data_IF_659270414489
#
_entry.id   IF_659270414489
#
_cell.length_a   1.000
_cell.length_b   1.000
_cell.length_c   1.000
_cell.angle_alpha   90.00
_cell.angle_beta   90.00
_cell.angle_gamma   90.00
#
_symmetry.space_group_name_H-M   'P 1'
#
loop_
_entity.id
_entity.type
_entity.pdbx_description
1 polymer ?
#
# COMPACT_ATOMS: atom_id res chain seq x y z
N UNK A 1 -55.24 -13.18 87.58
CA UNK A 1 -55.60 -12.26 87.33
C UNK A 1 -53.71 -11.29 86.52
N UNK A 2 -53.96 -11.14 85.82
CA UNK A 2 -52.48 -10.27 85.63
C UNK A 2 -52.90 -9.42 84.02
N UNK A 3 -53.16 -8.56 83.80
CA UNK A 3 -53.61 -7.77 82.94
C UNK A 3 -52.04 -7.20 82.47
N UNK A 4 -52.09 -6.02 81.11
CA UNK A 4 -51.27 -4.67 80.27
C UNK A 4 -50.05 -5.55 79.52
N UNK A 5 -50.14 -5.27 78.13
CA UNK A 5 -50.86 -4.14 77.54
C UNK A 5 -49.82 -4.18 76.40
N UNK A 6 -51.02 -4.09 75.00
CA UNK A 6 -50.44 -4.20 73.82
C UNK A 6 -50.14 -2.34 73.41
N UNK A 7 -48.85 -2.51 72.90
CA UNK A 7 -47.93 -0.81 72.81
C UNK A 7 -48.36 -1.28 71.11
N UNK A 8 -48.91 -0.32 70.83
CA UNK A 8 -48.78 -0.11 68.80
C UNK A 8 -48.28 0.75 69.04
N UNK A 9 -46.60 0.19 68.24
CA UNK A 9 -45.27 1.77 68.19
C UNK A 9 -45.68 2.15 66.62
N UNK A 10 -45.97 3.36 66.51
CA UNK A 10 -46.44 4.23 64.77
C UNK A 10 -45.41 4.08 63.59
N UNK A 11 -45.73 3.50 62.59
CA UNK A 11 -44.59 3.96 61.08
C UNK A 11 -44.66 5.43 61.02
N UNK A 12 -43.38 5.19 60.88
CA UNK A 12 -43.21 6.56 59.75
C UNK A 12 -42.68 6.32 58.35
N UNK A 13 -43.75 7.31 57.58
CA UNK A 13 -42.78 8.00 56.70
C UNK A 13 -42.21 7.03 54.76
N UNK A 14 -42.69 6.99 53.88
CA UNK A 14 -42.65 7.20 52.76
C UNK A 14 -41.77 8.15 52.50
N UNK A 15 -40.45 7.35 51.99
CA UNK A 15 -39.49 8.51 50.97
C UNK A 15 -38.61 7.61 50.71
N UNK A 16 -39.00 7.18 49.20
CA UNK A 16 -38.05 7.39 47.73
C UNK A 16 -36.69 5.93 47.63
N UNK A 17 -37.35 5.40 47.01
CA UNK A 17 -35.92 4.85 46.23
C UNK A 17 -36.29 4.21 44.93
N UNK A 18 -35.84 5.83 44.06
CA UNK A 18 -35.59 5.67 42.82
C UNK A 18 -34.49 6.20 41.99
N UNK A 19 -33.58 4.89 42.46
CA UNK A 19 -32.59 4.99 42.02
C UNK A 19 -31.90 3.71 41.80
N UNK A 20 -31.79 3.01 40.67
CA UNK A 20 -31.42 1.65 40.09
C UNK A 20 -31.60 1.24 39.15
N UNK A 21 -31.60 2.00 37.80
CA UNK A 21 -31.32 1.80 36.27
C UNK A 21 -29.78 1.78 35.76
N UNK A 22 -29.07 1.00 35.93
CA UNK A 22 -28.11 0.20 35.31
C UNK A 22 -27.19 1.10 34.19
N UNK A 23 -26.56 1.82 34.54
CA UNK A 23 -25.12 2.00 33.78
C UNK A 23 -24.88 0.88 33.11
N UNK A 24 -25.43 0.92 31.76
CA UNK A 24 -25.12 -0.21 30.91
C UNK A 24 -23.91 0.67 30.28
N UNK A 25 -22.75 0.17 30.40
CA UNK A 25 -21.33 0.38 30.48
C UNK A 25 -20.65 0.19 29.00
N UNK A 26 -20.66 1.45 28.09
CA UNK A 26 -20.40 1.51 27.31
C UNK A 26 -19.11 0.65 26.76
N UNK A 27 -18.92 -0.40 26.34
CA UNK A 27 -17.54 -1.63 26.04
C UNK A 27 -16.93 -0.70 24.92
N UNK A 28 -15.85 -0.90 24.87
CA UNK A 28 -15.13 -0.43 23.53
C UNK A 28 -15.31 -1.31 22.65
N UNK A 29 -16.27 -1.28 22.03
CA UNK A 29 -16.53 -2.65 20.48
C UNK A 29 -14.80 -2.00 20.02
N UNK A 30 -14.12 -3.40 20.60
CA UNK A 30 -12.84 -3.67 19.76
C UNK A 30 -13.52 -3.68 18.15
N UNK A 31 -13.14 -3.02 17.24
CA UNK A 31 -13.20 -3.23 15.88
C UNK A 31 -12.74 -4.40 15.48
N UNK A 32 -13.36 -5.21 15.29
CA UNK A 32 -13.15 -6.78 14.92
C UNK A 32 -12.14 -6.23 13.64
N UNK A 33 -10.70 -6.97 13.59
CA UNK A 33 -9.39 -6.91 12.37
C UNK A 33 -10.02 -6.75 11.50
N UNK A 34 -10.06 -6.39 10.30
CA UNK A 34 -10.34 -6.81 8.79
C UNK A 34 -9.00 -7.69 8.79
N UNK A 35 -9.47 -8.48 7.24
CA UNK A 35 -9.33 -10.29 7.15
C UNK A 35 -8.98 -10.09 6.04
N UNK A 36 -7.84 -10.54 4.93
CA UNK A 36 -8.04 -11.03 3.73
C UNK A 36 -8.38 -12.40 3.75
N UNK A 37 -10.29 -12.53 3.19
CA UNK A 37 -10.51 -13.67 3.39
C UNK A 37 -10.47 -14.44 2.10
N UNK A 38 -9.82 -14.50 0.80
CA UNK A 38 -9.29 -14.70 -0.42
C UNK A 38 -8.58 -14.44 -1.40
N UNK A 39 -7.93 -14.94 -2.11
CA UNK A 39 -7.24 -14.66 -3.55
C UNK A 39 -7.62 -15.51 -4.38
N UNK A 40 -8.56 -15.21 -5.76
CA UNK A 40 -8.65 -15.64 -6.21
C UNK A 40 -7.97 -15.23 -8.07
N UNK A 41 -7.27 -15.95 -8.51
CA UNK A 41 -6.65 -15.47 -10.42
C UNK A 41 -7.43 -16.01 -11.19
N UNK A 42 -7.72 -14.93 -11.96
CA UNK A 42 -8.70 -15.19 -13.29
C UNK A 42 -7.69 -14.18 -14.40
N UNK A 43 -7.90 -15.76 -15.65
CA UNK A 43 -7.12 -15.08 -16.88
C UNK A 43 -7.77 -14.58 -17.73
N UNK A 44 -7.90 -12.52 -18.24
CA UNK A 44 -8.57 -11.99 -18.73
C UNK A 44 -8.14 -12.43 -20.37
N UNK A 45 -8.66 -11.11 -21.58
CA UNK A 45 -8.29 -11.30 -22.42
C UNK A 45 -7.45 -10.47 -22.59
N UNK A 46 -6.45 -10.72 -23.89
CA UNK A 46 -5.08 -9.99 -24.45
C UNK A 46 -3.71 -10.13 -23.29
N UNK A 47 -3.83 -11.68 -22.51
CA UNK A 47 -2.75 -11.63 -21.76
C UNK A 47 -2.90 -10.82 -20.69
N UNK A 48 -3.83 -10.63 -20.29
CA UNK A 48 -4.30 -10.11 -19.31
C UNK A 48 -4.52 -10.87 -17.79
N UNK A 49 -3.92 -10.73 -16.57
CA UNK A 49 -5.03 -11.70 -15.32
C UNK A 49 -5.12 -10.52 -14.46
N UNK A 50 -6.42 -10.91 -14.11
CA UNK A 50 -7.11 -10.47 -12.83
C UNK A 50 -6.89 -11.03 -11.81
N UNK A 51 -6.31 -10.51 -10.82
CA UNK A 51 -6.39 -10.98 -9.42
C UNK A 51 -7.38 -10.36 -8.48
N UNK A 52 -8.37 -11.04 -7.88
CA UNK A 52 -9.30 -10.53 -6.94
C UNK A 52 -8.92 -11.04 -5.41
N UNK A 53 -8.83 -9.32 -4.54
CA UNK A 53 -9.01 -10.31 -3.20
C UNK A 53 -9.22 -9.70 -2.62
N UNK A 54 -10.66 -10.42 -1.92
CA UNK A 54 -11.40 -10.54 -0.94
C UNK A 54 -11.24 -10.01 0.42
N UNK A 55 -11.44 -8.79 0.84
CA UNK A 55 -11.48 -9.33 2.31
C UNK A 55 -12.81 -8.98 3.31
N UNK A 56 -12.67 -8.99 4.56
CA UNK A 56 -14.02 -9.05 5.65
C UNK A 56 -14.69 -8.33 5.43
N UNK A 57 -14.35 -6.71 5.30
CA UNK A 57 -14.76 -5.55 5.64
C UNK A 57 -14.14 -4.67 4.58
N UNK A 58 -14.59 -3.57 3.83
CA UNK A 58 -14.52 -2.46 2.93
C UNK A 58 -12.87 -2.29 3.63
N UNK A 59 -11.54 -2.03 2.84
CA UNK A 59 -10.56 -1.16 3.18
C UNK A 59 -10.21 -0.26 3.46
N UNK A 60 -9.93 0.97 4.68
CA UNK A 60 -9.98 1.83 5.29
C UNK A 60 -8.95 2.65 4.63
N UNK A 61 -7.91 2.11 4.75
CA UNK A 61 -6.53 2.55 3.70
C UNK A 61 -6.50 1.68 2.63
N UNK A 62 -5.68 2.59 1.19
CA UNK A 62 -5.04 2.61 0.47
C UNK A 62 -4.15 0.94 0.60
N UNK A 63 -3.86 0.09 -0.11
CA UNK A 63 -2.76 -1.15 -0.13
C UNK A 63 -1.96 0.12 -0.42
N UNK A 64 0.14 -0.32 0.06
CA UNK A 64 0.99 0.03 -0.54
C UNK A 64 1.59 -0.95 -1.83
N UNK A 65 1.38 -0.32 -2.67
CA UNK A 65 1.96 -1.69 -3.77
C UNK A 65 3.45 -0.67 -4.60
N UNK A 66 4.71 -2.31 -4.68
CA UNK A 66 5.35 -2.27 -5.24
C UNK A 66 6.01 -3.42 -6.25
N UNK A 67 6.62 -2.95 -7.48
CA UNK A 67 7.06 -4.46 -8.26
C UNK A 67 8.95 -4.14 -7.93
N UNK A 68 9.14 -5.40 -8.18
CA UNK A 68 10.55 -5.69 -8.23
C UNK A 68 11.05 -6.50 -9.33
N UNK A 69 12.04 -6.25 -9.80
CA UNK A 69 12.54 -6.94 -11.51
C UNK A 69 13.43 -7.78 -11.04
N UNK A 70 14.27 -8.09 -10.44
CA UNK A 70 15.28 -9.02 -9.94
C UNK A 70 14.96 -10.05 -8.54
N UNK A 71 14.01 -10.87 -8.05
CA UNK A 71 13.36 -11.11 -9.50
C UNK A 71 12.07 -10.33 -9.76
N UNK A 72 11.09 -10.80 -10.85
CA UNK A 72 9.95 -9.96 -10.86
C UNK A 72 9.04 -10.50 -9.92
N UNK A 73 8.84 -9.26 -9.19
CA UNK A 73 7.27 -9.81 -7.95
C UNK A 73 6.78 -8.52 -7.84
N UNK A 74 4.80 -8.30 -8.15
CA UNK A 74 4.96 -7.78 -7.48
C UNK A 74 3.98 -7.73 -5.85
N UNK A 75 4.47 -7.03 -5.00
CA UNK A 75 4.09 -7.22 -3.56
C UNK A 75 2.94 -5.81 -3.45
N UNK A 76 2.09 -6.47 -2.27
CA UNK A 76 0.53 -5.61 -2.16
C UNK A 76 0.68 -5.48 -0.64
N UNK A 77 1.00 -4.77 -0.07
CA UNK A 77 0.75 -4.32 1.41
C UNK A 77 -0.76 -3.51 1.81
N UNK A 78 -0.96 -4.75 3.21
CA UNK A 78 -2.29 -4.31 3.30
C UNK A 78 -1.91 -3.84 5.19
N UNK A 79 -1.79 -2.60 5.43
CA UNK A 79 -2.26 -2.08 6.68
C UNK A 79 -3.50 -2.87 7.36
N UNK A 80 -2.73 -2.96 8.91
CA UNK A 80 -4.12 -3.08 9.92
C UNK A 80 -5.32 -4.18 9.33
N UNK A 81 -4.63 -5.30 8.71
CA UNK A 81 -5.39 -6.27 7.64
C UNK A 81 -5.11 -7.67 8.22
N UNK A 82 -5.09 -9.13 8.97
CA UNK A 82 -4.98 -10.13 9.45
C UNK A 82 -5.51 -10.81 7.65
N UNK A 83 -4.90 -12.32 7.97
CA UNK A 83 -4.94 -13.30 6.73
C UNK A 83 -5.74 -14.36 7.09
N UNK A 84 -6.99 -14.24 6.82
CA UNK A 84 -8.04 -15.37 6.58
C UNK A 84 -7.17 -16.85 5.89
N UNK A 85 -6.38 -16.35 5.36
CA UNK A 85 -5.69 -17.29 4.08
C UNK A 85 -4.75 -18.15 4.53
N UNK A 86 -4.18 -19.55 3.77
CA UNK A 86 -3.02 -20.54 4.42
C UNK A 86 -1.76 -19.06 3.58
N UNK A 87 -0.75 -19.51 4.54
CA UNK A 87 0.65 -18.76 4.32
C UNK A 87 1.20 -19.74 3.35
N UNK A 88 0.83 -21.26 3.05
CA UNK A 88 1.71 -22.01 2.18
C UNK A 88 1.65 -21.42 0.70
N UNK A 89 2.60 -21.20 -0.15
CA UNK A 89 2.84 -20.53 -1.37
C UNK A 89 2.11 -21.52 -2.89
N UNK A 90 0.72 -20.77 -3.40
CA UNK A 90 0.13 -21.03 -4.41
C UNK A 90 0.68 -21.08 -5.49
N UNK A 91 0.34 -22.06 -6.47
CA UNK A 91 0.98 -22.36 -7.58
C UNK A 91 0.21 -22.00 -8.65
N UNK A 92 0.41 -21.25 -9.64
CA UNK A 92 -0.23 -21.03 -10.45
C UNK A 92 0.13 -21.57 -11.95
N UNK A 93 1.64 -21.17 -12.21
CA UNK A 93 2.37 -21.96 -13.25
C UNK A 93 1.48 -21.12 -15.07
N UNK A 94 0.76 -20.42 -14.88
CA UNK A 94 -0.05 -19.57 -15.90
C UNK A 94 -0.21 -18.30 -16.25
N UNK A 95 0.41 -17.84 -16.95
CA UNK A 95 0.49 -16.71 -17.51
C UNK A 95 1.11 -15.82 -16.93
N UNK A 96 1.02 -14.49 -16.24
CA UNK A 96 1.65 -13.59 -15.53
C UNK A 96 2.25 -14.28 -14.39
N UNK A 97 1.57 -14.40 -13.57
CA UNK A 97 1.66 -15.01 -12.17
C UNK A 97 2.48 -16.57 -12.72
N UNK A 98 3.53 -16.74 -11.60
CA UNK A 98 4.06 -17.46 -11.65
C UNK A 98 3.16 -18.71 -10.31
N UNK A 99 3.59 -18.03 -8.79
CA UNK A 99 2.97 -18.11 -7.86
C UNK A 99 2.61 -17.07 -6.94
N UNK A 100 1.79 -17.37 -5.96
CA UNK A 100 1.52 -15.83 -5.04
C UNK A 100 1.90 -16.75 -3.06
N UNK A 101 2.06 -15.99 -2.50
CA UNK A 101 2.49 -16.07 -1.07
C UNK A 101 1.45 -14.98 0.18
N UNK A 102 0.74 -15.37 1.27
CA UNK A 102 0.51 -14.46 1.63
C UNK A 102 1.06 -14.68 2.96
N UNK A 103 1.35 -13.62 3.64
CA UNK A 103 2.81 -13.43 4.84
C UNK A 103 1.87 -12.48 5.64
N UNK A 104 1.46 -12.94 7.06
CA UNK A 104 0.71 -11.76 7.93
C UNK A 104 2.21 -11.41 8.80
N UNK A 105 2.13 -10.31 9.67
CA UNK A 105 3.12 -10.00 10.76
C UNK A 105 2.53 -8.83 10.74
N UNK A 106 2.54 -8.87 12.73
CA UNK A 106 1.48 -8.17 13.10
C UNK A 106 0.20 -7.65 12.83
N UNK A 107 0.04 -6.38 12.59
CA UNK A 107 -1.35 -5.95 11.76
C UNK A 107 -0.98 -5.61 10.87
N UNK A 108 0.20 -6.24 9.89
CA UNK A 108 -0.09 -6.13 8.08
C UNK A 108 0.09 -7.18 7.63
N UNK A 109 -0.87 -7.43 6.39
CA UNK A 109 -0.70 -8.51 5.61
C UNK A 109 -0.19 -8.19 4.44
N UNK A 110 1.05 -8.98 3.91
CA UNK A 110 1.75 -8.67 2.89
C UNK A 110 1.04 -10.10 1.67
N UNK A 111 0.85 -9.89 0.47
CA UNK A 111 0.72 -10.46 -0.89
C UNK A 111 1.36 -9.90 -1.46
N UNK A 112 2.46 -11.60 -1.95
CA UNK A 112 3.82 -11.48 -2.54
C UNK A 112 3.31 -12.00 -3.97
N UNK A 113 2.78 -11.97 -5.06
CA UNK A 113 2.73 -12.50 -6.46
C UNK A 113 4.05 -12.89 -6.95
N UNK A 114 5.11 -13.67 -7.61
CA UNK A 114 6.46 -14.10 -8.41
C UNK A 114 5.64 -14.14 -9.33
N UNK A 115 6.36 -13.02 -10.44
CA UNK A 115 6.09 -12.90 -11.96
C UNK A 115 7.17 -14.05 -13.06
N UNK A 116 6.23 -14.20 -14.04
CA UNK A 116 7.07 -14.80 -15.28
C UNK A 116 8.03 -13.39 -15.55
N UNK A 117 7.30 -12.79 -15.83
CA UNK A 117 8.25 -11.24 -16.50
C UNK A 117 8.13 -9.91 -15.90
N UNK A 118 8.40 -8.80 -16.59
CA UNK A 118 8.02 -7.78 -16.39
C UNK A 118 6.43 -7.44 -16.56
N UNK A 119 5.84 -6.55 -15.83
CA UNK A 119 4.75 -6.54 -15.55
C UNK A 119 4.13 -5.49 -15.44
N UNK A 120 3.04 -4.69 -16.26
CA UNK A 120 2.33 -3.28 -15.37
C UNK A 120 0.96 -3.92 -14.30
N UNK A 121 0.94 -3.46 -13.26
CA UNK A 121 -0.41 -3.56 -13.06
C UNK A 121 -0.82 -2.24 -12.67
N UNK A 122 -2.71 -2.83 -12.85
CA UNK A 122 -3.43 -1.50 -11.97
C UNK A 122 -4.35 -2.20 -11.07
N UNK A 123 -4.73 -1.19 -9.98
CA UNK A 123 -5.44 -1.50 -8.80
C UNK A 123 -6.69 -0.89 -8.51
N UNK A 124 -7.60 -1.16 -8.52
CA UNK A 124 -8.93 -0.80 -7.76
C UNK A 124 -9.77 -1.88 -7.24
N UNK A 125 -10.56 -0.75 -5.93
CA UNK A 125 -10.85 -1.31 -5.09
C UNK A 125 -12.71 -1.03 -5.09
N UNK A 126 -13.47 -2.15 -4.84
CA UNK A 126 -14.57 -1.99 -5.14
C UNK A 126 -15.45 -2.92 -3.64
N UNK A 127 -15.69 -1.86 -3.00
CA UNK A 127 -16.44 -2.62 -1.62
C UNK A 127 -15.12 -2.99 -0.77
N UNK A 128 -15.48 -4.37 -0.40
CA UNK A 128 -14.37 -5.17 0.23
C UNK A 128 -13.72 -5.55 -0.50
N UNK A 129 -13.78 -5.55 -1.81
CA UNK A 129 -12.92 -6.50 -2.78
C UNK A 129 -11.65 -5.26 -3.30
N UNK A 130 -10.16 -5.78 -4.09
CA UNK A 130 -9.47 -4.86 -4.49
C UNK A 130 -9.19 -6.28 -5.69
N UNK A 131 -9.32 -5.57 -6.92
CA UNK A 131 -8.92 -5.83 -8.27
C UNK A 131 -7.07 -5.40 -8.50
N UNK A 132 -6.62 -6.15 -8.71
CA UNK A 132 -5.12 -6.01 -9.36
C UNK A 132 -4.94 -6.82 -11.02
N UNK A 133 -5.44 -5.67 -11.71
CA UNK A 133 -5.19 -6.13 -13.14
C UNK A 133 -3.85 -5.90 -13.46
N UNK A 134 -3.16 -7.40 -13.83
CA UNK A 134 -1.50 -7.69 -14.35
C UNK A 134 -1.69 -7.71 -15.99
N UNK A 135 -0.88 -7.31 -16.55
CA UNK A 135 -0.61 -6.92 -18.16
C UNK A 135 0.79 -7.30 -18.31
N UNK A 136 1.63 -8.25 -18.91
CA UNK A 136 2.95 -8.68 -19.32
C UNK A 136 3.14 -6.92 -20.19
N UNK A 137 4.41 -6.51 -19.40
CA UNK A 137 4.59 -5.45 -19.87
C UNK A 137 5.65 -5.40 -21.27
N UNK A 138 4.93 -4.89 -22.65
CA UNK A 138 5.39 -4.61 -23.55
C UNK A 138 6.51 -3.79 -24.00
N UNK A 139 7.78 -4.83 -24.32
CA UNK A 139 9.03 -4.38 -24.96
C UNK A 139 8.51 -2.88 -25.44
N UNK A 140 9.25 -1.65 -25.19
CA UNK A 140 8.97 -0.51 -26.61
C UNK A 140 9.13 -1.23 -27.78
N UNK A 141 8.07 -1.29 -28.68
CA UNK A 141 8.43 -1.51 -30.15
C UNK A 141 8.78 -0.56 -30.69
N UNK A 142 9.81 -0.22 -31.31
CA UNK A 142 10.56 0.96 -32.10
C UNK A 142 9.83 2.12 -32.60
N UNK A 143 9.84 3.07 -32.05
CA UNK A 143 9.33 4.34 -32.82
C UNK A 143 9.38 4.10 -33.98
N UNK A 144 8.42 3.91 -34.67
CA UNK A 144 8.50 4.26 -36.21
C UNK A 144 8.30 5.83 -36.27
N UNK A 145 9.31 6.47 -37.17
CA UNK A 145 9.66 7.63 -38.01
C UNK A 145 8.67 8.26 -38.95
N UNK A 146 7.51 8.55 -38.51
CA UNK A 146 6.69 9.31 -39.31
C UNK A 146 7.68 10.82 -39.59
N UNK A 147 7.81 11.27 -40.70
CA UNK A 147 8.13 12.58 -41.05
C UNK A 147 8.25 13.87 -40.61
N UNK A 148 8.54 14.31 -39.73
CA UNK A 148 7.49 15.81 -39.52
C UNK A 148 8.26 17.02 -40.42
N UNK A 149 7.38 18.42 -40.56
CA UNK A 149 7.94 19.22 -41.10
C UNK A 149 8.22 20.65 -40.11
N UNK A 150 8.47 21.15 -39.62
CA UNK A 150 8.99 21.84 -38.76
C UNK A 150 7.66 23.17 -38.42
N UNK A 151 6.50 23.40 -37.67
CA UNK A 151 5.72 24.02 -37.64
C UNK A 151 5.92 24.12 -35.65
N UNK A 152 6.64 25.12 -35.31
CA UNK A 152 6.56 25.84 -33.83
C UNK A 152 5.64 26.07 -33.40
N UNK A 153 5.03 24.89 -32.73
CA UNK A 153 3.86 25.32 -31.42
C UNK A 153 4.34 24.71 -30.19
N UNK A 154 4.08 25.77 -28.76
CA UNK A 154 4.28 25.62 -28.13
C UNK A 154 4.07 24.27 -27.23
N UNK A 155 5.33 23.60 -26.28
CA UNK A 155 5.57 22.00 -25.77
C UNK A 155 3.89 21.92 -24.88
N UNK A 156 2.81 21.72 -25.48
CA UNK A 156 2.15 20.79 -24.74
C UNK A 156 2.39 19.52 -24.41
N UNK A 157 3.08 19.07 -23.88
CA UNK A 157 3.57 17.90 -23.28
C UNK A 157 2.35 16.89 -23.70
N UNK A 158 2.16 15.99 -24.00
CA UNK A 158 1.26 15.13 -23.29
C UNK A 158 1.31 14.60 -22.00
N UNK A 159 0.19 14.79 -21.59
CA UNK A 159 -0.27 15.22 -20.60
C UNK A 159 0.37 13.68 -19.57
N UNK A 160 1.07 13.24 -18.72
CA UNK A 160 1.74 12.24 -18.61
C UNK A 160 0.68 11.74 -17.66
N UNK A 161 -0.09 10.41 -17.31
CA UNK A 161 -1.58 10.16 -17.11
C UNK A 161 -0.87 10.28 -15.35
N UNK A 162 0.25 10.24 -15.30
CA UNK A 162 0.85 9.60 -13.88
C UNK A 162 2.06 11.26 -13.59
N UNK A 163 2.05 11.47 -12.02
CA UNK A 163 3.29 12.00 -11.99
C UNK A 163 3.68 11.98 -10.19
N UNK A 164 4.90 12.29 -9.73
CA UNK A 164 5.33 12.34 -8.57
C UNK A 164 4.67 13.87 -7.83
N UNK A 165 4.03 13.78 -6.69
CA UNK A 165 3.83 14.90 -6.08
C UNK A 165 4.74 15.29 -5.31
N UNK A 166 4.78 14.93 -4.33
CA UNK A 166 6.23 14.82 -3.46
C UNK A 166 7.30 13.81 -3.12
N UNK A 167 8.39 14.56 -2.58
CA UNK A 167 9.17 13.09 -2.31
C UNK A 167 9.99 13.53 -0.73
N UNK A 168 10.08 13.41 0.01
CA UNK A 168 10.23 13.26 1.73
C UNK A 168 11.15 12.16 1.90
N UNK A 169 12.18 12.66 2.79
CA UNK A 169 12.98 12.29 3.53
C UNK A 169 12.61 12.09 5.45
N UNK A 170 12.77 10.94 5.69
CA UNK A 170 12.69 11.04 7.66
C UNK A 170 13.60 10.00 7.35
N UNK A 171 14.16 10.32 9.27
CA UNK A 171 15.23 9.34 9.84
C UNK A 171 14.36 8.53 10.59
N UNK A 172 14.16 7.19 10.62
CA UNK A 172 13.23 6.63 11.58
C UNK A 172 14.04 6.22 12.96
N UNK A 173 13.31 5.53 13.67
CA UNK A 173 13.18 5.26 15.01
C UNK A 173 14.45 4.59 15.28
N UNK A 174 15.27 3.50 14.18
CA UNK A 174 16.13 3.00 14.60
C UNK A 174 17.48 3.31 13.40
N UNK A 175 17.09 4.52 13.10
CA UNK A 175 18.15 5.19 12.18
C UNK A 175 17.77 4.46 10.87
N UNK A 176 17.14 3.96 10.54
CA UNK A 176 16.84 3.61 9.03
C UNK A 176 16.29 4.53 8.28
N UNK A 177 16.59 4.92 6.96
CA UNK A 177 16.27 5.94 5.95
C UNK A 177 14.76 5.76 5.99
N UNK A 178 13.94 6.52 5.31
CA UNK A 178 12.52 6.48 5.03
C UNK A 178 12.37 7.23 4.14
N UNK A 179 12.14 7.00 2.63
CA UNK A 179 12.05 7.80 1.55
C UNK A 179 10.47 7.43 1.12
N UNK A 180 9.69 8.25 1.39
CA UNK A 180 7.78 8.64 1.34
C UNK A 180 7.73 9.39 -0.25
N UNK A 181 7.34 9.12 -1.31
CA UNK A 181 7.66 9.35 -2.13
C UNK A 181 5.73 9.66 -2.21
N UNK A 182 4.87 10.63 -2.36
CA UNK A 182 3.50 10.43 -3.44
C UNK A 182 3.47 10.91 -4.47
N UNK A 183 2.76 9.86 -5.22
CA UNK A 183 2.22 9.45 -6.26
C UNK A 183 0.73 10.51 -7.05
N UNK A 184 0.34 10.42 -8.06
CA UNK A 184 -0.74 11.44 -8.53
C UNK A 184 -1.92 9.93 -8.26
N UNK A 185 -1.24 8.52 -8.24
CA UNK A 185 -2.25 7.55 -8.12
C UNK A 185 -1.58 6.48 -8.30
N UNK A 186 -2.53 5.28 -7.13
CA UNK A 186 -1.88 3.76 -6.89
C UNK A 186 -0.74 3.51 -8.00
N UNK A 187 -1.52 3.66 -9.62
CA UNK A 187 -1.62 2.54 -10.91
C UNK A 187 -0.02 2.76 -11.02
N UNK A 188 0.40 3.65 -10.90
CA UNK A 188 2.29 3.96 -11.19
C UNK A 188 2.49 2.97 -11.21
N UNK A 189 3.70 2.10 -12.00
CA UNK A 189 3.95 0.87 -12.10
C UNK A 189 5.63 1.50 -11.52
N UNK A 190 5.87 0.60 -10.55
CA UNK A 190 7.33 1.01 -9.88
C UNK A 190 8.46 0.26 -10.39
N UNK A 191 9.63 0.43 -10.50
CA UNK A 191 10.26 -0.42 -10.85
C UNK A 191 11.70 -0.40 -9.89
N UNK A 192 12.06 -1.33 -8.91
CA UNK A 192 13.41 -0.93 -8.19
C UNK A 192 14.27 -2.08 -8.58
N UNK A 193 15.48 -1.50 -8.50
CA UNK A 193 16.83 -2.34 -9.01
C UNK A 193 17.89 -2.14 -7.87
N UNK A 194 18.70 -3.17 -7.44
CA UNK A 194 20.15 -2.49 -6.94
C UNK A 194 21.15 -2.97 -8.26
N UNK A 195 21.67 -1.14 -8.03
CA UNK A 195 22.86 -1.22 -8.74
C UNK A 195 24.03 -0.63 -8.42
N UNK A 196 24.99 -1.58 -8.18
CA UNK A 196 25.84 -1.66 -6.91
C UNK A 196 25.69 -1.65 -5.99
N UNK A 197 26.27 -0.73 -5.71
CA UNK A 197 25.67 -0.28 -4.04
C UNK A 197 24.52 0.84 -3.68
N UNK A 198 24.15 1.01 -5.00
CA UNK A 198 22.72 2.35 -4.86
C UNK A 198 21.63 1.55 -5.19
N UNK A 199 20.57 2.01 -4.67
CA UNK A 199 19.49 1.92 -4.99
C UNK A 199 18.50 2.77 -6.32
N UNK A 200 18.17 2.15 -7.64
CA UNK A 200 17.61 2.91 -8.09
C UNK A 200 16.19 2.34 -8.20
N UNK A 201 14.98 3.57 -8.39
CA UNK A 201 13.83 3.65 -8.18
C UNK A 201 13.24 4.44 -9.54
N UNK A 202 12.62 3.50 -10.59
CA UNK A 202 11.99 3.85 -11.66
C UNK A 202 10.72 4.05 -11.72
N UNK A 203 9.86 5.47 -11.42
CA UNK A 203 8.66 5.36 -12.06
C UNK A 203 8.35 5.66 -13.17
N UNK A 204 7.36 4.32 -13.75
CA UNK A 204 7.14 4.07 -15.34
C UNK A 204 5.74 5.11 -15.78
N UNK A 205 6.46 5.41 -16.90
CA UNK A 205 5.52 6.78 -17.15
C UNK A 205 5.21 8.19 -16.31
N UNK A 206 5.85 8.42 -16.00
CA UNK A 206 5.09 9.02 -14.43
C UNK A 206 5.91 10.76 -14.89
N UNK A 207 5.70 11.50 -14.76
CA UNK A 207 6.18 13.15 -14.68
C UNK A 207 6.46 13.19 -13.47
N UNK A 208 7.89 14.30 -13.62
CA UNK A 208 8.15 14.77 -12.50
C UNK A 208 8.18 16.22 -12.32
N UNK A 209 7.17 16.91 -11.90
CA UNK A 209 7.63 18.44 -11.39
C UNK A 209 8.84 19.01 -11.34
N UNK A 210 9.24 20.01 -11.68
CA UNK A 210 10.48 20.85 -11.60
C UNK A 210 10.99 21.07 -10.28
N UNK A 211 10.36 21.62 -9.31
CA UNK A 211 10.78 21.25 -7.98
C UNK A 211 11.13 20.05 -7.28
N UNK A 212 10.46 18.65 -7.50
CA UNK A 212 11.08 18.20 -6.96
C UNK A 212 12.12 17.29 -8.34
N UNK A 213 12.77 17.97 -8.88
CA UNK A 213 13.77 17.37 -9.56
C UNK A 213 15.15 17.82 -8.65
N UNK A 214 15.58 17.37 -7.77
CA UNK A 214 16.56 17.95 -6.88
C UNK A 214 17.25 16.77 -6.40
N UNK A 215 18.30 16.91 -5.47
CA UNK A 215 19.64 16.35 -4.96
C UNK A 215 19.30 16.61 -3.67
N UNK A 216 18.69 15.53 -2.88
CA UNK A 216 19.23 15.90 -1.02
C UNK A 216 20.38 15.19 -0.35
N UNK A 217 21.25 16.11 -0.02
CA UNK A 217 21.92 15.19 0.71
C UNK A 217 21.34 15.07 2.42
N UNK A 218 21.43 13.43 2.76
CA UNK A 218 21.35 12.71 3.83
C UNK A 218 22.05 12.65 4.89
N UNK A 219 23.55 12.71 4.37
CA UNK A 219 24.41 12.27 5.46
C UNK A 219 24.48 12.66 6.87
N UNK A 220 23.69 13.63 7.15
CA UNK A 220 23.80 14.25 8.52
C UNK A 220 22.66 13.28 9.54
N UNK A 221 21.78 12.73 9.01
CA UNK A 221 20.61 12.15 9.39
C UNK A 221 20.96 11.14 10.00
N UNK A 222 22.42 10.43 10.40
CA UNK A 222 22.82 9.28 10.81
C UNK A 222 22.16 7.91 10.48
N UNK A 223 21.75 8.09 9.06
CA UNK A 223 20.91 6.82 8.34
C UNK A 223 22.07 6.15 7.55
N UNK A 224 21.56 4.84 6.32
CA UNK A 224 22.75 4.09 5.67
C UNK A 224 22.66 4.97 4.45
N UNK A 225 21.76 6.30 4.41
CA UNK A 225 21.08 6.75 2.94
C UNK A 225 22.31 7.73 3.41
N UNK A 226 23.19 8.17 2.08
CA UNK A 226 23.83 9.56 1.87
C UNK A 226 23.45 10.79 0.97
N UNK A 227 22.18 10.16 -0.24
CA UNK A 227 22.47 11.08 -1.48
C UNK A 227 20.75 10.39 -1.83
N UNK A 228 19.97 10.99 -1.91
CA UNK A 228 18.87 10.99 -3.03
C UNK A 228 18.48 11.90 -3.69
N UNK A 229 18.45 11.63 -4.97
CA UNK A 229 18.63 12.07 -6.26
C UNK A 229 17.49 11.27 -7.14
N UNK A 230 16.64 12.61 -7.53
CA UNK A 230 15.48 12.46 -8.33
C UNK A 230 14.78 13.29 -9.23
N UNK A 231 15.44 12.67 -10.17
CA UNK A 231 15.37 13.29 -12.31
C UNK A 231 14.71 12.95 -12.79
N UNK A 232 13.96 13.34 -14.58
CA UNK A 232 13.59 12.65 -14.94
C UNK A 232 14.42 11.79 -16.13
N UNK A 233 14.08 10.74 -16.55
CA UNK A 233 14.73 9.75 -17.57
C UNK A 233 13.44 9.31 -18.78
N UNK A 234 13.71 10.22 -19.68
CA UNK A 234 13.17 10.05 -20.88
C UNK A 234 11.47 9.81 -20.32
N UNK A 235 10.77 8.84 -20.55
CA UNK A 235 9.53 9.19 -20.10
C UNK A 235 9.19 8.54 -18.68
N UNK A 236 10.64 8.26 -17.93
CA UNK A 236 10.12 8.12 -16.67
C UNK A 236 10.48 9.19 -15.60
N UNK A 237 10.03 8.97 -14.52
CA UNK A 237 10.96 9.34 -13.44
C UNK A 237 11.93 8.52 -12.37
N UNK A 238 12.99 9.20 -12.58
CA UNK A 238 14.40 8.05 -11.85
C UNK A 238 14.52 8.97 -10.30
N UNK A 239 14.67 7.86 -9.37
CA UNK A 239 15.33 8.15 -8.00
C UNK A 239 16.29 7.37 -7.86
N UNK A 240 17.62 8.19 -7.63
CA UNK A 240 18.77 7.48 -7.28
C UNK A 240 19.28 7.12 -5.30
N UNK A 241 19.21 6.22 -4.86
CA UNK A 241 19.49 6.23 -3.23
C UNK A 241 20.73 5.88 -3.00
N UNK A 242 21.75 6.84 -3.03
CA UNK A 242 23.02 6.20 -2.32
C UNK A 242 23.76 6.24 -1.13
N UNK A 243 24.09 5.12 -0.38
CA UNK A 243 24.23 4.59 0.80
C UNK A 243 25.36 4.12 1.24
N UNK A 244 25.55 4.89 2.27
CA UNK A 244 26.86 4.30 2.99
C UNK A 244 27.38 2.80 3.73
N UNK A 245 28.47 1.89 3.07
CA UNK A 245 28.93 0.76 3.87
C UNK A 245 27.67 -0.74 2.93
N UNK A 246 27.87 -1.34 3.46
CA UNK A 246 26.84 -2.20 3.59
C UNK A 246 25.42 -2.36 4.04
N UNK A 247 24.00 -2.38 3.73
CA UNK A 247 23.03 -2.22 4.40
C UNK A 247 22.01 -3.45 3.75
N UNK A 248 20.78 -3.66 4.54
CA UNK A 248 20.22 -4.93 4.13
C UNK A 248 18.58 -3.89 3.95
#
# INVERSE_FOLDING_TARGET
MKTTRMSMQRMPGWRAWLAGLACLLGLPALAAQNALNAVSVSVGQNDTQVVKIAFKEALSEEPIAFSTSNPHRLVLDFPSTGSGVGRAPVNLNLGVIRNYQVVQAGERTRVVFNLNGPTSHELRREGNTLLAVLRVAEKPAGAQTAAVIPTVFPETGTARAHGVRDVEFRRGENGEARIVVSLSDPGVGIDIQQKGKAVQVDFLNTSLPKPLQRRLDVADFATPAQLVETFEQGKNTRMLVTPRGKWD
#
